data_IF_793500816748
#
_entry.id   IF_793500816748
#
_cell.length_a   1.000
_cell.length_b   1.000
_cell.length_c   1.000
_cell.angle_alpha   90.00
_cell.angle_beta   90.00
_cell.angle_gamma   90.00
#
_symmetry.space_group_name_H-M   'P 1'
#
loop_
_entity.id
_entity.type
_entity.pdbx_description
1 polymer ?
#
# COMPACT_ATOMS: atom_id res chain seq x y z
N UNK A 1 -9.19 9.13 -4.95
CA UNK A 1 -10.09 9.82 -3.81
C UNK A 1 -9.66 9.01 -2.72
N UNK A 2 -9.15 9.73 -1.95
CA UNK A 2 -8.42 8.86 -0.53
C UNK A 2 -9.45 9.22 0.72
N UNK A 3 -9.66 8.43 1.54
CA UNK A 3 -10.04 8.57 3.20
C UNK A 3 -10.25 9.69 3.92
N UNK A 4 -11.01 10.61 4.00
CA UNK A 4 -10.85 11.44 5.10
C UNK A 4 -10.91 10.76 6.70
N UNK A 5 -10.70 11.14 7.83
CA UNK A 5 -10.92 10.79 9.01
C UNK A 5 -11.17 11.89 9.67
N UNK A 6 -12.17 12.39 10.39
CA UNK A 6 -12.26 13.24 11.56
C UNK A 6 -11.94 12.69 13.00
N UNK A 7 -11.67 13.12 13.76
CA UNK A 7 -11.53 12.80 15.16
C UNK A 7 -11.85 13.81 16.33
N UNK A 8 -13.03 13.77 16.80
CA UNK A 8 -13.01 14.77 18.28
C UNK A 8 -11.49 14.73 19.07
N UNK A 9 -11.57 15.87 19.80
CA UNK A 9 -10.47 16.34 20.71
C UNK A 9 -9.15 16.56 19.99
N UNK A 10 -8.72 15.74 18.92
CA UNK A 10 -7.80 16.03 17.89
C UNK A 10 -7.37 17.31 17.44
N UNK A 11 -6.51 18.37 17.85
CA UNK A 11 -5.67 19.46 17.06
C UNK A 11 -5.14 18.86 15.54
N UNK A 12 -6.24 19.38 14.02
CA UNK A 12 -5.58 19.52 12.93
C UNK A 12 -5.52 20.76 12.30
N UNK A 13 -4.53 21.25 10.82
CA UNK A 13 -4.83 21.36 10.05
C UNK A 13 -5.64 22.23 8.94
N UNK A 14 -7.04 20.83 9.73
CA UNK A 14 -8.38 20.97 8.63
C UNK A 14 -9.22 20.87 9.86
N UNK A 15 -10.43 21.62 9.99
CA UNK A 15 -11.47 21.56 10.25
C UNK A 15 -12.78 21.03 9.68
N UNK A 16 -13.78 20.67 10.29
CA UNK A 16 -14.81 20.86 9.18
C UNK A 16 -16.30 20.58 10.66
N UNK A 17 -17.64 20.69 10.31
CA UNK A 17 -18.37 20.56 11.30
C UNK A 17 -19.70 19.26 10.55
N UNK A 18 -19.70 18.58 11.53
CA UNK A 18 -20.59 17.48 11.42
C UNK A 18 -22.32 18.17 10.95
N UNK A 19 -22.71 17.73 9.99
CA UNK A 19 -24.47 17.95 9.83
C UNK A 19 -25.05 17.33 10.67
N UNK A 20 -24.57 15.94 10.72
CA UNK A 20 -25.13 14.86 11.73
C UNK A 20 -24.73 14.14 12.55
N UNK A 21 -25.84 13.20 13.60
CA UNK A 21 -24.60 12.82 14.85
C UNK A 21 -24.91 11.23 14.39
N UNK A 22 -23.41 10.82 14.41
CA UNK A 22 -23.34 8.94 13.93
C UNK A 22 -22.80 8.67 14.89
N UNK A 23 -22.85 7.04 14.95
CA UNK A 23 -21.89 6.25 15.34
C UNK A 23 -20.85 5.44 14.51
N UNK A 24 -19.98 4.67 15.20
CA UNK A 24 -18.60 3.86 14.66
C UNK A 24 -19.41 2.97 13.31
N UNK A 25 -19.34 3.75 12.42
CA UNK A 25 -19.37 2.38 11.24
C UNK A 25 -20.60 3.49 9.83
N UNK A 26 -21.00 4.81 10.86
CA UNK A 26 -21.92 5.40 10.05
C UNK A 26 -21.50 6.42 8.91
N UNK A 27 -21.97 6.99 8.03
CA UNK A 27 -21.68 7.96 7.08
C UNK A 27 -22.00 9.39 7.96
N UNK A 28 -21.36 9.93 7.75
CA UNK A 28 -20.79 11.39 8.61
C UNK A 28 -20.83 12.84 6.96
N UNK A 29 -21.91 13.48 7.07
CA UNK A 29 -21.75 14.51 6.23
C UNK A 29 -21.06 15.87 6.97
N UNK A 30 -19.73 16.34 6.29
CA UNK A 30 -19.56 17.03 6.62
C UNK A 30 -19.45 18.47 6.14
N UNK A 31 -19.76 19.88 6.75
CA UNK A 31 -19.81 21.16 5.89
C UNK A 31 -18.77 22.26 6.66
N UNK A 32 -18.31 23.41 6.32
CA UNK A 32 -17.74 24.29 6.49
C UNK A 32 -16.33 23.36 6.77
N UNK A 33 -15.69 22.99 5.80
CA UNK A 33 -14.50 22.33 5.58
C UNK A 33 -13.47 23.54 5.38
N UNK A 34 -12.50 23.62 6.17
CA UNK A 34 -11.74 24.66 6.70
C UNK A 34 -9.98 24.44 6.87
N UNK A 35 -9.02 24.88 6.12
CA UNK A 35 -7.48 24.49 6.23
C UNK A 35 -7.22 23.70 5.22
N UNK A 36 -6.23 23.14 5.46
CA UNK A 36 -5.59 22.28 4.14
C UNK A 36 -5.40 20.42 4.79
N UNK A 37 -6.00 19.79 4.07
CA UNK A 37 -5.84 18.25 4.41
C UNK A 37 -4.17 17.88 3.22
N UNK A 38 -3.38 18.03 4.39
CA UNK A 38 -2.41 17.36 3.60
C UNK A 38 -2.41 15.64 2.91
N UNK A 39 -2.26 15.51 1.77
CA UNK A 39 -2.59 14.25 1.46
C UNK A 39 -1.02 14.04 1.27
N UNK A 40 -0.01 12.60 2.23
CA UNK A 40 0.73 12.49 1.79
C UNK A 40 0.57 10.97 1.21
N UNK A 41 1.74 10.62 0.36
CA UNK A 41 2.13 9.51 -0.69
C UNK A 41 2.84 8.65 0.46
N UNK A 42 1.96 7.14 0.46
CA UNK A 42 2.64 5.91 0.96
C UNK A 42 3.41 5.57 0.31
N UNK A 43 4.11 4.77 1.24
CA UNK A 43 5.62 3.78 0.46
C UNK A 43 4.75 2.63 0.16
N UNK A 44 6.04 1.99 -0.97
CA UNK A 44 5.41 0.89 -1.85
C UNK A 44 6.94 0.28 -1.28
N UNK A 45 6.85 -1.30 -1.04
CA UNK A 45 7.79 -2.28 -0.75
C UNK A 45 7.39 -3.07 -1.79
N UNK A 46 8.63 -3.21 -2.86
CA UNK A 46 8.29 -4.30 -3.61
C UNK A 46 9.47 -5.64 -3.20
N UNK A 47 8.50 -6.26 -2.50
CA UNK A 47 9.16 -8.16 -2.59
C UNK A 47 8.81 -8.82 -4.10
N UNK A 48 10.39 -8.47 -4.04
CA UNK A 48 11.03 -9.56 -5.66
C UNK A 48 10.72 -10.71 -4.97
N UNK A 49 10.50 -12.01 -6.10
CA UNK A 49 9.98 -13.25 -5.98
C UNK A 49 10.95 -13.98 -7.17
N UNK A 50 11.83 -14.92 -6.91
CA UNK A 50 12.64 -15.72 -7.45
C UNK A 50 11.71 -16.95 -8.14
N UNK A 51 11.69 -17.50 -9.20
CA UNK A 51 10.72 -18.79 -9.26
C UNK A 51 11.60 -19.98 -8.90
N UNK A 52 12.77 -20.06 -8.50
CA UNK A 52 13.38 -21.18 -7.87
C UNK A 52 12.99 -21.02 -6.45
N UNK A 53 12.25 -20.40 -5.42
CA UNK A 53 11.97 -20.09 -3.91
C UNK A 53 10.58 -20.82 -4.13
N UNK A 54 9.40 -20.89 -5.27
CA UNK A 54 8.06 -21.50 -5.13
C UNK A 54 8.28 -22.54 -4.65
N UNK A 55 7.15 -22.78 -4.17
CA UNK A 55 7.25 -24.68 -3.34
C UNK A 55 8.16 -24.84 -2.67
N UNK A 56 9.43 -24.33 -2.48
CA UNK A 56 10.01 -24.74 -1.13
C UNK A 56 9.45 -24.19 -0.09
N UNK A 57 9.72 -24.72 1.24
CA UNK A 57 9.07 -24.64 2.59
C UNK A 57 9.13 -22.86 2.94
N UNK A 58 8.73 -21.95 2.22
CA UNK A 58 8.35 -21.05 2.57
C UNK A 58 9.89 -19.87 2.72
N UNK A 59 9.66 -18.68 2.37
CA UNK A 59 10.47 -17.76 2.67
C UNK A 59 11.23 -17.87 4.05
N UNK A 60 11.76 -18.63 4.53
CA UNK A 60 11.91 -18.73 5.92
C UNK A 60 13.23 -18.28 6.42
N UNK A 61 13.71 -17.21 5.45
CA UNK A 61 14.87 -16.58 5.91
C UNK A 61 15.06 -15.07 6.92
N UNK A 62 15.75 -14.90 7.03
CA UNK A 62 15.61 -13.72 8.46
C UNK A 62 15.20 -12.28 7.49
N UNK A 63 15.17 -12.34 6.01
CA UNK A 63 15.36 -11.33 4.91
C UNK A 63 13.67 -11.59 5.33
N UNK A 64 13.06 -12.08 4.57
CA UNK A 64 11.28 -12.22 4.54
C UNK A 64 11.12 -12.31 6.37
N UNK A 65 11.25 -12.50 7.39
CA UNK A 65 10.95 -11.89 8.47
C UNK A 65 10.95 -10.36 8.76
N UNK A 66 12.26 -9.77 8.48
CA UNK A 66 12.83 -8.25 8.23
C UNK A 66 11.38 -7.79 7.79
N UNK A 67 10.95 -8.10 6.41
CA UNK A 67 9.98 -7.44 5.50
C UNK A 67 8.79 -7.68 5.76
N UNK A 68 8.51 -8.54 6.49
CA UNK A 68 6.78 -8.83 7.30
C UNK A 68 6.75 -8.08 8.44
N UNK A 69 8.08 -8.06 9.52
CA UNK A 69 7.68 -6.96 10.32
C UNK A 69 7.60 -5.69 9.99
N UNK A 70 8.64 -5.09 8.66
CA UNK A 70 8.73 -3.72 8.51
C UNK A 70 7.39 -3.75 7.89
N UNK A 71 6.08 -4.52 6.91
CA UNK A 71 5.56 -3.85 6.20
C UNK A 71 3.77 -4.73 7.36
N UNK A 72 3.82 -5.04 8.51
CA UNK A 72 2.59 -5.97 9.38
C UNK A 72 1.35 -4.94 9.15
N UNK A 73 1.64 -3.64 8.44
CA UNK A 73 -0.07 -2.75 8.65
C UNK A 73 0.17 -2.02 6.90
N UNK A 74 0.79 -2.85 6.24
CA UNK A 74 0.76 -2.72 4.92
C UNK A 74 -0.47 -3.61 4.26
N UNK A 75 -1.12 -2.97 2.83
CA UNK A 75 -1.74 -3.86 2.00
C UNK A 75 -0.75 -4.21 0.92
N UNK A 76 -1.49 -5.39 1.19
CA UNK A 76 -0.90 -6.82 0.67
C UNK A 76 -1.56 -6.63 -0.96
N UNK A 77 -0.46 -6.66 -2.14
CA UNK A 77 -0.42 -6.25 -3.25
C UNK A 77 0.37 -7.75 -4.04
N UNK A 78 -0.25 -8.83 -4.51
CA UNK A 78 -0.28 -9.97 -5.28
C UNK A 78 -0.14 -10.07 -6.62
N UNK A 79 1.05 -9.51 -7.47
CA UNK A 79 0.87 -9.74 -8.63
C UNK A 79 1.05 -11.06 -9.34
N UNK A 80 0.15 -11.72 -10.27
CA UNK A 80 0.07 -13.21 -10.53
C UNK A 80 -0.10 -14.59 -10.05
N UNK A 81 0.13 -15.10 -10.40
CA UNK A 81 0.29 -16.44 -9.42
C UNK A 81 1.63 -16.63 -8.46
N UNK A 82 2.66 -16.19 -8.86
CA UNK A 82 3.85 -16.16 -8.35
C UNK A 82 3.90 -15.58 -7.07
N UNK A 83 2.95 -13.99 -7.54
CA UNK A 83 2.98 -13.16 -6.33
C UNK A 83 1.52 -13.92 -4.80
N UNK A 84 0.68 -14.43 -5.40
CA UNK A 84 -0.57 -15.26 -4.79
C UNK A 84 0.29 -16.41 -3.79
N UNK A 85 0.98 -17.30 -4.34
CA UNK A 85 1.54 -18.17 -3.83
C UNK A 85 2.49 -17.92 -2.70
N UNK A 86 3.46 -16.82 -2.94
CA UNK A 86 4.35 -16.24 -1.96
C UNK A 86 3.40 -15.74 -1.11
N UNK A 87 2.60 -14.87 -1.22
CA UNK A 87 1.31 -14.17 -0.05
C UNK A 87 1.09 -15.31 0.83
N UNK A 88 0.43 -16.78 0.17
CA UNK A 88 0.28 -17.60 0.83
C UNK A 88 1.27 -18.34 1.88
N UNK A 89 2.43 -18.44 1.33
CA UNK A 89 3.53 -18.87 2.18
C UNK A 89 4.26 -18.08 3.49
N UNK A 90 3.77 -16.99 2.91
CA UNK A 90 4.39 -15.64 3.99
C UNK A 90 3.29 -15.37 5.17
N UNK A 91 1.83 -16.27 5.28
CA UNK A 91 0.69 -16.21 5.76
C UNK A 91 -0.26 -14.64 5.41
N UNK A 92 0.16 -13.59 4.34
CA UNK A 92 -0.57 -12.60 3.99
C UNK A 92 -1.49 -12.95 3.31
N UNK A 93 -2.61 -11.90 3.36
CA UNK A 93 -3.87 -12.02 2.44
C UNK A 93 -4.01 -10.72 1.29
N UNK A 94 -3.63 -11.12 0.68
CA UNK A 94 -3.97 -10.49 -0.73
C UNK A 94 -5.30 -8.91 -0.83
N UNK A 95 -5.04 -7.87 -1.19
CA UNK A 95 -5.90 -7.17 -0.92
C UNK A 95 -6.42 -6.63 -2.33
N UNK A 96 -5.00 -6.61 -2.93
CA UNK A 96 -4.94 -6.39 -4.14
C UNK A 96 -4.68 -7.74 -5.10
N UNK A 97 -5.31 -8.30 -5.75
CA UNK A 97 -4.98 -8.98 -6.73
C UNK A 97 -5.39 -9.53 -8.39
N UNK A 98 -5.93 -7.85 -8.92
CA UNK A 98 -6.48 -7.55 -10.11
C UNK A 98 -5.87 -6.22 -10.24
N UNK A 99 -5.79 -5.91 -11.79
CA UNK A 99 -5.24 -4.44 -11.60
C UNK A 99 -3.63 -4.28 -10.82
N UNK A 100 -3.25 -5.09 -10.41
CA UNK A 100 -1.98 -4.89 -9.09
C UNK A 100 -1.03 -3.56 -9.56
N UNK A 101 -0.41 -3.17 -10.81
CA UNK A 101 0.71 -2.44 -10.97
C UNK A 101 -0.44 -0.95 -10.63
N UNK A 102 -1.60 -0.80 -11.14
CA UNK A 102 -2.28 0.30 -11.20
C UNK A 102 -2.57 0.88 -9.84
N UNK A 103 -3.38 -0.62 -9.41
CA UNK A 103 -4.07 -0.45 -8.23
C UNK A 103 -3.06 -0.13 -7.40
N UNK A 104 -1.47 -0.80 -7.05
CA UNK A 104 -0.68 -0.53 -5.81
C UNK A 104 -0.55 1.06 -6.35
N UNK A 105 -0.13 1.70 -7.07
CA UNK A 105 0.41 3.35 -7.49
C UNK A 105 -1.03 3.85 -7.07
N UNK A 106 -2.09 3.74 -7.59
CA UNK A 106 -3.53 4.46 -6.89
C UNK A 106 -3.51 4.65 -5.31
N UNK A 107 -3.38 3.59 -4.65
CA UNK A 107 -3.37 3.03 -3.33
C UNK A 107 -2.43 3.85 -2.68
N UNK A 108 -1.19 3.85 -2.90
CA UNK A 108 0.29 4.86 -2.38
C UNK A 108 -0.22 6.22 -2.85
N UNK A 109 -0.56 6.79 -3.99
CA UNK A 109 -1.13 8.09 -4.15
C UNK A 109 -1.83 8.55 -3.14
N UNK A 110 -2.97 7.56 -2.22
CA UNK A 110 -4.16 7.63 -1.40
C UNK A 110 -2.92 7.82 0.12
N UNK A 111 -1.86 7.49 0.30
CA UNK A 111 -1.32 7.47 1.62
C UNK A 111 -1.25 6.07 2.03
N UNK A 112 -1.97 4.91 1.08
CA UNK A 112 -1.94 3.92 2.02
C UNK A 112 -0.37 3.03 1.57
N UNK A 113 0.27 2.22 2.77
CA UNK A 113 1.72 1.78 2.58
C UNK A 113 1.24 0.09 1.62
N UNK A 114 1.59 -0.09 0.29
CA UNK A 114 1.54 -1.48 -0.14
C UNK A 114 3.26 -2.10 -0.15
N UNK A 115 2.71 -3.68 0.55
CA UNK A 115 3.46 -4.64 0.21
C UNK A 115 3.35 -4.73 -1.34
N UNK A 116 4.05 -4.89 -2.45
CA UNK A 116 4.25 -5.15 -3.83
C UNK A 116 4.85 -6.71 -3.84
N UNK A 117 4.29 -7.82 -3.98
CA UNK A 117 4.51 -9.19 -4.07
C UNK A 117 4.53 -9.41 -5.84
N UNK A 118 6.02 -9.58 -6.51
CA UNK A 118 6.15 -9.39 -7.53
C UNK A 118 7.45 -10.40 -8.19
N UNK A 119 7.38 -10.68 -9.64
CA UNK A 119 8.59 -11.87 -9.72
C UNK A 119 9.47 -10.73 -9.93
N UNK A 120 10.77 -11.66 -10.02
CA UNK A 120 11.75 -10.77 -9.97
C UNK A 120 11.55 -9.87 -11.51
N UNK A 121 10.98 -11.17 -12.79
CA UNK A 121 10.88 -10.71 -13.73
C UNK A 121 10.26 -9.11 -14.31
N UNK A 122 9.38 -9.06 -13.62
CA UNK A 122 8.06 -7.79 -14.21
C UNK A 122 8.73 -6.68 -12.75
N UNK A 123 9.43 -6.51 -12.64
CA UNK A 123 10.12 -5.78 -11.30
C UNK A 123 10.60 -4.22 -11.87
N UNK A 124 10.69 -4.10 -13.36
CA UNK A 124 11.23 -3.24 -14.31
C UNK A 124 10.32 -2.45 -14.78
N UNK A 125 8.70 -3.56 -14.63
CA UNK A 125 7.37 -2.88 -15.07
C UNK A 125 6.99 -2.54 -13.57
N UNK A 126 7.11 -2.56 -12.43
CA UNK A 126 6.82 -2.32 -11.73
C UNK A 126 6.98 -0.53 -11.36
N UNK A 127 8.53 -0.56 -11.46
CA UNK A 127 9.56 0.61 -11.31
C UNK A 127 8.95 1.90 -12.02
N UNK A 128 8.98 1.36 -13.59
CA UNK A 128 8.62 1.91 -14.32
C UNK A 128 7.11 2.88 -13.91
N UNK A 129 6.34 2.00 -13.53
CA UNK A 129 5.03 2.26 -13.48
C UNK A 129 4.42 3.29 -12.71
N UNK A 130 5.74 3.10 -11.23
CA UNK A 130 5.90 3.95 -9.88
C UNK A 130 6.49 5.23 -10.53
N UNK A 131 7.38 5.03 -11.14
CA UNK A 131 8.17 6.26 -12.15
C UNK A 131 7.53 7.18 -12.62
N UNK A 132 6.48 7.01 -13.37
CA UNK A 132 5.63 7.19 -14.40
C UNK A 132 4.72 8.28 -13.88
N UNK A 133 3.64 7.62 -12.67
CA UNK A 133 3.19 8.43 -11.63
C UNK A 133 4.21 9.33 -10.99
N UNK A 134 4.99 9.34 -10.51
CA UNK A 134 5.94 9.94 -9.43
C UNK A 134 6.58 11.26 -10.38
N UNK A 135 6.42 11.33 -11.53
CA UNK A 135 6.50 11.85 -12.86
C UNK A 135 5.63 13.45 -12.56
N UNK A 136 4.14 13.31 -12.60
CA UNK A 136 3.11 13.66 -12.25
C UNK A 136 2.81 14.24 -10.87
N UNK A 137 3.52 13.53 -9.84
CA UNK A 137 3.36 13.90 -8.34
C UNK A 137 4.06 15.12 -7.72
N UNK A 138 3.87 16.05 -7.23
CA UNK A 138 4.60 16.90 -6.16
C UNK A 138 5.30 16.09 -5.04
N UNK A 139 4.24 15.70 -4.01
CA UNK A 139 5.43 14.56 -3.62
C UNK A 139 5.35 13.03 -4.16
N UNK A 140 6.70 12.42 -3.74
CA UNK A 140 7.14 11.51 -4.49
C UNK A 140 6.51 10.11 -3.62
N UNK A 141 6.09 9.32 -4.43
CA UNK A 141 5.85 7.73 -3.56
C UNK A 141 7.30 7.28 -3.25
N UNK A 142 7.09 6.84 -2.24
CA UNK A 142 8.79 6.51 -1.68
C UNK A 142 8.75 4.75 -2.43
N UNK A 143 10.13 4.44 -2.57
CA UNK A 143 9.55 2.66 -3.06
C UNK A 143 11.20 2.43 -2.83
N UNK A 144 11.16 0.75 -1.82
CA UNK A 144 12.19 0.31 -2.00
C UNK A 144 12.06 -1.16 -2.50
N UNK A 145 13.16 -2.11 -2.87
CA UNK A 145 13.28 -3.24 -3.74
C UNK A 145 14.03 -3.90 -2.73
N UNK A 146 13.07 -5.30 -2.14
CA UNK A 146 13.76 -6.06 -1.49
C UNK A 146 13.69 -7.71 -1.71
N UNK A 147 14.75 -8.58 -1.58
CA UNK A 147 14.56 -9.62 -1.92
C UNK A 147 13.87 -10.71 -1.00
N UNK A 148 12.77 -11.17 -1.86
CA UNK A 148 12.43 -12.67 -0.40
C UNK A 148 13.58 -14.03 -1.32
N UNK A 149 14.44 -14.13 -0.34
CA UNK A 149 14.97 -15.26 -0.47
C UNK A 149 14.70 -16.70 -0.57
#
# INVERSE_FOLDING_TARGET
MGILVAQEGRSSPSTGVAVHDASGGDIVGVRDLEGIVALRPGRIVVGRIRSASLGRKGPRGTASKRLLRSTQDFAVAALDVEGLVSARELGLKPRIEFGVLPATVEAAERGVNVLLLIPETRVAEAVQAIETANARLEDKIPYETVALG
#
